data_IF_942579223115
#
_entry.id   IF_942579223115
#
_cell.length_a   1.000
_cell.length_b   1.000
_cell.length_c   1.000
_cell.angle_alpha   90.00
_cell.angle_beta   90.00
_cell.angle_gamma   90.00
#
_symmetry.space_group_name_H-M   'P 1'
#
loop_
_entity.id
_entity.type
_entity.pdbx_description
1 polymer ?
#
# COMPACT_ATOMS: atom_id res chain seq x y z
N UNK A 1 -12.20 19.15 -6.75
CA UNK A 1 -13.28 17.67 -6.48
C UNK A 1 -12.27 16.35 -6.23
N UNK A 2 -11.74 15.28 -5.44
CA UNK A 2 -10.62 14.39 -5.82
C UNK A 2 -11.57 13.04 -6.70
N UNK A 3 -10.15 12.65 -7.68
CA UNK A 3 -10.86 11.80 -7.75
C UNK A 3 -11.83 10.17 -7.02
N UNK A 4 -12.91 9.29 -7.34
CA UNK A 4 -13.48 8.32 -6.84
C UNK A 4 -12.43 7.74 -7.14
N UNK A 5 -11.95 6.71 -6.23
CA UNK A 5 -10.78 5.65 -6.06
C UNK A 5 -11.58 4.49 -5.28
N UNK A 6 -10.79 3.31 -6.40
CA UNK A 6 -12.01 2.71 -5.49
C UNK A 6 -10.45 1.59 -4.17
N UNK A 7 -10.86 1.62 -3.09
CA UNK A 7 -10.00 0.85 -2.46
C UNK A 7 -9.89 0.06 -1.34
N UNK A 8 -9.10 -0.78 -0.93
CA UNK A 8 -9.08 -1.70 -0.04
C UNK A 8 -8.67 -1.53 1.00
N UNK A 9 -9.19 -1.38 2.60
CA UNK A 9 -8.02 -0.69 3.58
C UNK A 9 -8.22 -1.75 4.60
N UNK A 10 -7.19 -2.01 4.61
CA UNK A 10 -6.85 -3.19 5.61
C UNK A 10 -6.04 -2.28 7.21
N UNK A 11 -6.78 -2.97 8.18
CA UNK A 11 -6.96 -2.26 9.45
C UNK A 11 -5.78 -3.18 10.15
N UNK A 12 -5.03 -2.91 11.48
CA UNK A 12 -3.84 -3.19 12.04
C UNK A 12 -4.55 -4.53 12.93
N UNK A 13 -6.13 -4.37 13.57
CA UNK A 13 -6.38 -5.25 13.62
C UNK A 13 -6.80 -6.49 12.91
N UNK A 14 -6.63 -6.61 11.46
CA UNK A 14 -6.97 -7.98 10.69
C UNK A 14 -7.92 -7.45 9.55
N UNK A 15 -9.26 -6.48 10.02
CA UNK A 15 -10.21 -6.54 9.34
C UNK A 15 -10.27 -5.70 8.00
N UNK A 16 -10.28 -6.20 6.79
CA UNK A 16 -10.12 -5.12 5.71
C UNK A 16 -11.78 -4.74 4.84
N UNK A 17 -11.68 -3.49 4.62
CA UNK A 17 -13.23 -2.85 4.30
C UNK A 17 -12.93 -2.46 2.79
N UNK A 18 -13.29 -2.89 1.83
CA UNK A 18 -13.39 -2.29 0.55
C UNK A 18 -14.85 -1.34 -0.23
N UNK A 19 -14.40 -0.60 -0.43
CA UNK A 19 -15.11 0.85 -1.23
C UNK A 19 -14.48 1.63 -1.53
N UNK A 20 -14.98 3.05 -2.06
CA UNK A 20 -14.74 3.91 -2.67
C UNK A 20 -14.10 5.00 -2.01
N UNK A 21 -13.45 5.93 -2.20
CA UNK A 21 -13.22 7.24 -1.42
C UNK A 21 -12.79 8.27 -2.38
N UNK A 22 -13.25 9.53 -2.36
CA UNK A 22 -12.86 10.43 -2.61
C UNK A 22 -11.82 12.04 -2.32
N UNK A 23 -12.23 11.54 -0.65
CA UNK A 23 -11.10 13.00 0.22
C UNK A 23 -10.18 12.08 1.03
N UNK A 24 -9.17 10.92 0.88
CA UNK A 24 -8.04 10.68 0.94
C UNK A 24 -7.23 11.46 0.55
N UNK A 25 -6.12 11.80 1.44
CA UNK A 25 -5.22 12.97 1.44
C UNK A 25 -4.21 12.64 2.56
N UNK A 26 -3.09 12.48 1.52
CA UNK A 26 -1.91 12.36 2.53
C UNK A 26 -1.48 13.07 3.40
N UNK A 27 -1.10 12.85 5.19
CA UNK A 27 -0.99 13.85 6.27
C UNK A 27 -2.32 14.06 6.72
N UNK A 28 -3.26 13.90 6.14
CA UNK A 28 -4.72 14.06 7.05
C UNK A 28 -4.81 12.98 7.74
N UNK A 29 -5.36 12.74 9.17
CA UNK A 29 -5.68 11.95 10.41
C UNK A 29 -6.80 10.89 9.80
N UNK A 30 -7.75 11.18 9.20
CA UNK A 30 -9.02 10.49 8.52
C UNK A 30 -9.36 10.66 7.32
N UNK A 31 -10.01 9.79 6.37
CA UNK A 31 -10.87 10.02 5.47
C UNK A 31 -12.03 9.21 5.50
N UNK A 32 -13.15 9.11 4.43
CA UNK A 32 -14.34 8.85 4.37
C UNK A 32 -14.15 7.70 3.41
N UNK A 33 -14.54 6.63 3.88
CA UNK A 33 -14.53 5.22 3.02
C UNK A 33 -16.28 5.10 2.31
N UNK A 34 -16.77 5.13 1.61
CA UNK A 34 -17.66 4.50 0.73
C UNK A 34 -18.27 3.22 0.85
N UNK A 35 -18.43 1.99 1.56
CA UNK A 35 -18.82 0.80 1.57
C UNK A 35 -19.02 0.20 -0.08
N UNK A 36 -18.61 -0.99 -0.49
CA UNK A 36 -18.81 -1.44 -1.26
C UNK A 36 -20.81 -2.62 -1.04
N UNK A 37 -20.87 -2.33 0.34
CA UNK A 37 -22.06 -3.09 0.26
C UNK A 37 -23.13 -2.69 1.00
N UNK A 38 -22.83 -1.06 1.39
CA UNK A 38 -23.84 0.00 2.70
C UNK A 38 -23.67 0.93 1.64
N UNK A 39 -24.71 2.13 2.23
CA UNK A 39 -25.04 3.01 1.35
C UNK A 39 -24.37 4.41 1.90
N UNK A 40 -23.58 3.86 3.56
CA UNK A 40 -23.55 4.92 4.19
C UNK A 40 -21.77 4.89 4.32
N UNK A 41 -21.17 6.53 4.17
CA UNK A 41 -19.64 6.56 4.55
C UNK A 41 -19.36 6.42 6.12
N UNK A 42 -18.37 5.51 6.24
CA UNK A 42 -17.87 5.51 7.54
C UNK A 42 -16.43 6.07 7.45
N UNK A 43 -16.27 6.94 8.82
CA UNK A 43 -15.35 7.66 8.85
C UNK A 43 -13.93 6.98 9.51
N UNK A 44 -12.40 6.77 8.19
CA UNK A 44 -11.56 5.66 8.91
C UNK A 44 -10.29 6.48 9.02
N UNK A 45 -9.93 6.20 10.25
CA UNK A 45 -8.88 6.74 11.16
C UNK A 45 -7.28 6.18 10.54
N UNK A 46 -6.56 7.06 9.98
CA UNK A 46 -5.11 6.60 9.26
C UNK A 46 -4.28 5.81 10.55
N UNK A 47 -4.20 5.92 11.76
CA UNK A 47 -3.51 5.27 12.75
C UNK A 47 -4.16 3.98 13.01
N UNK A 48 -5.41 3.83 12.25
CA UNK A 48 -5.85 2.14 13.27
C UNK A 48 -5.37 1.65 11.42
N UNK A 49 -4.74 2.26 10.63
CA UNK A 49 -4.49 0.71 9.68
C UNK A 49 -3.02 0.57 8.98
N UNK A 50 -3.15 -0.55 8.90
CA UNK A 50 -1.99 -1.24 8.24
C UNK A 50 -1.55 -0.02 6.74
N UNK A 51 -2.43 -0.53 5.76
CA UNK A 51 -1.94 0.52 4.29
C UNK A 51 -3.73 0.73 3.75
N UNK A 52 -3.70 1.07 2.90
CA UNK A 52 -4.84 1.80 1.96
C UNK A 52 -4.69 0.89 0.56
N UNK A 53 -4.90 0.02 0.32
CA UNK A 53 -4.60 -0.52 -1.08
C UNK A 53 -5.67 0.42 -2.12
N UNK A 54 -4.95 0.82 -3.20
CA UNK A 54 -6.21 1.34 -4.43
C UNK A 54 -6.05 0.42 -5.61
N UNK A 55 -6.45 -0.06 -6.11
CA UNK A 55 -6.94 -1.94 -6.51
C UNK A 55 -7.83 -1.15 -7.92
N UNK A 56 -7.85 -2.08 -8.89
CA UNK A 56 -7.96 -2.62 -10.25
C UNK A 56 -9.94 -2.51 -10.02
N UNK A 57 -9.58 -3.50 -9.27
CA UNK A 57 -11.27 -4.27 -8.88
C UNK A 57 -11.26 -4.67 -7.78
N UNK A 58 -12.55 -4.87 -7.39
CA UNK A 58 -13.10 -5.13 -5.68
C UNK A 58 -12.51 -6.80 -5.74
N UNK A 59 -12.70 -7.33 -6.83
CA UNK A 59 -12.78 -9.10 -6.87
C UNK A 59 -11.13 -9.18 -6.40
N UNK A 60 -9.96 -8.65 -6.98
CA UNK A 60 -8.93 -8.95 -6.73
C UNK A 60 -8.46 -10.27 -7.88
N UNK A 61 -7.41 -10.42 -7.83
CA UNK A 61 -7.16 -12.00 -8.41
C UNK A 61 -6.25 -13.11 -7.97
N UNK A 62 -7.77 -13.31 -7.37
CA UNK A 62 -7.68 -14.57 -6.15
C UNK A 62 -6.37 -15.73 -6.77
N UNK A 63 -6.56 -16.14 -8.03
CA UNK A 63 -5.18 -16.84 -8.82
C UNK A 63 -3.67 -16.30 -9.29
N UNK A 64 -3.42 -15.12 -8.99
CA UNK A 64 -2.51 -14.22 -9.42
C UNK A 64 -1.61 -14.58 -8.29
N UNK A 65 -0.29 -15.12 -8.68
CA UNK A 65 0.88 -15.02 -7.22
C UNK A 65 1.72 -13.23 -7.51
N UNK A 66 1.85 -12.85 -6.56
CA UNK A 66 2.83 -11.54 -6.31
C UNK A 66 3.77 -11.73 -6.67
N UNK A 67 4.19 -11.45 -8.39
CA UNK A 67 5.80 -11.12 -8.08
C UNK A 67 6.70 -10.19 -7.50
N UNK A 68 7.47 -10.49 -6.14
CA UNK A 68 8.21 -9.81 -5.87
C UNK A 68 9.70 -9.26 -5.68
N UNK A 69 9.70 -9.78 -6.87
CA UNK A 69 11.16 -9.89 -7.25
C UNK A 69 11.40 -8.51 -8.21
N UNK A 70 12.39 -8.08 -7.82
CA UNK A 70 12.96 -6.54 -9.23
C UNK A 70 13.45 -6.80 -10.14
N UNK A 71 13.06 -6.36 -10.88
CA UNK A 71 13.91 -6.28 -12.67
C UNK A 71 15.45 -5.75 -12.76
N UNK A 72 15.90 -6.63 -13.36
CA UNK A 72 17.56 -6.02 -13.17
C UNK A 72 17.67 -4.71 -13.34
N UNK A 73 16.86 -3.90 -14.62
CA UNK A 73 16.85 -2.47 -14.83
C UNK A 73 15.23 -1.89 -14.33
N UNK A 74 15.84 -1.17 -13.99
CA UNK A 74 14.72 -0.18 -13.60
C UNK A 74 14.96 1.25 -13.99
N UNK A 75 13.42 1.31 -14.51
CA UNK A 75 13.30 2.72 -15.08
C UNK A 75 13.57 4.21 -14.52
N UNK A 76 14.45 4.89 -14.24
CA UNK A 76 14.50 6.16 -13.11
C UNK A 76 13.02 6.63 -12.93
N UNK A 77 12.14 7.11 -14.05
CA UNK A 77 10.86 7.33 -13.49
C UNK A 77 9.79 6.19 -12.75
N UNK A 78 10.18 5.33 -12.29
CA UNK A 78 9.67 4.92 -10.98
C UNK A 78 9.96 5.33 -9.79
N UNK A 79 11.69 5.46 -9.98
CA UNK A 79 12.04 6.31 -8.22
C UNK A 79 12.53 4.95 -7.81
N UNK A 80 13.21 4.73 -6.81
CA UNK A 80 13.75 3.91 -5.89
C UNK A 80 12.84 3.16 -5.17
N UNK A 81 13.61 1.50 -5.64
CA UNK A 81 12.94 0.71 -5.01
C UNK A 81 12.83 0.36 -3.43
N UNK A 82 11.95 -0.19 -3.09
CA UNK A 82 11.62 0.14 -1.47
C UNK A 82 11.16 -1.66 -1.17
N UNK A 83 11.57 -2.11 -0.13
CA UNK A 83 10.88 -2.98 0.35
C UNK A 83 10.04 -3.20 2.14
N UNK A 84 8.83 -3.13 2.18
CA UNK A 84 8.47 -2.94 3.19
C UNK A 84 8.38 -4.20 4.33
N UNK A 85 8.54 -4.48 5.18
CA UNK A 85 8.36 -5.47 6.39
C UNK A 85 7.15 -5.26 7.48
N UNK A 86 6.03 -5.45 7.34
CA UNK A 86 5.06 -5.03 8.37
C UNK A 86 4.89 -5.75 9.25
N UNK A 87 4.76 -5.51 10.65
CA UNK A 87 4.84 -5.81 11.83
C UNK A 87 3.91 -7.22 12.02
N UNK A 88 3.03 -7.37 10.97
CA UNK A 88 2.80 -9.17 10.48
C UNK A 88 3.10 -9.94 10.05
N UNK A 89 4.33 -9.22 9.56
CA UNK A 89 5.64 -10.34 8.37
C UNK A 89 5.02 -9.95 7.46
N UNK A 90 4.27 -9.32 7.17
CA UNK A 90 3.86 -9.15 5.31
C UNK A 90 5.18 -8.39 4.77
N UNK A 91 4.91 -9.08 3.61
CA UNK A 91 6.36 -8.24 3.27
C UNK A 91 5.66 -7.45 1.30
N UNK A 92 6.16 -6.27 0.92
CA UNK A 92 5.71 -5.66 0.37
C UNK A 92 6.53 -4.95 -0.20
N UNK A 93 6.78 -5.54 -1.93
CA UNK A 93 8.19 -4.92 -2.40
C UNK A 93 7.72 -3.82 -3.91
N UNK A 94 8.47 -2.64 -3.78
CA UNK A 94 7.68 -1.42 -5.13
C UNK A 94 8.49 -0.82 -5.50
N UNK A 95 8.11 0.53 -5.58
CA UNK A 95 8.74 1.26 -5.78
C UNK A 95 8.31 2.86 -5.24
N UNK A 96 9.04 3.33 -4.63
CA UNK A 96 8.44 4.82 -4.05
C UNK A 96 9.02 6.34 -5.17
N UNK A 97 8.25 7.14 -4.86
CA UNK A 97 8.77 7.99 -5.68
C UNK A 97 9.48 9.35 -4.09
N UNK A 98 9.24 9.17 -3.05
CA UNK A 98 8.91 10.21 -2.42
C UNK A 98 9.38 8.88 -0.91
N UNK A 99 9.86 8.91 -0.05
CA UNK A 99 9.83 8.09 0.91
C UNK A 99 10.38 9.15 2.58
N UNK A 100 9.80 9.62 2.77
CA UNK A 100 9.94 10.57 4.55
C UNK A 100 9.82 9.55 5.77
N UNK A 101 10.66 9.31 6.46
CA UNK A 101 10.18 8.45 7.45
C UNK A 101 9.56 9.84 8.87
N UNK A 102 9.45 10.64 8.82
CA UNK A 102 8.87 11.57 9.38
C UNK A 102 7.49 11.58 9.45
N UNK A 103 7.19 11.39 8.31
CA UNK A 103 5.85 10.92 7.75
C UNK A 103 4.28 10.22 8.24
N UNK A 104 3.12 10.10 8.05
CA UNK A 104 2.35 9.53 8.83
C UNK A 104 2.26 7.90 8.07
N UNK A 105 3.09 8.14 6.45
CA UNK A 105 2.69 7.26 5.35
C UNK A 105 3.10 7.94 3.65
N UNK A 106 3.07 6.53 3.64
CA UNK A 106 3.80 6.85 2.31
C UNK A 106 3.69 5.82 1.06
N UNK A 107 3.68 6.41 -0.15
CA UNK A 107 2.97 5.22 -1.06
C UNK A 107 3.98 4.49 -2.02
N UNK A 108 3.93 3.65 -2.28
CA UNK A 108 4.42 2.33 -2.45
C UNK A 108 4.19 2.28 -3.99
N UNK A 109 4.32 1.96 -5.17
CA UNK A 109 4.07 1.18 -6.31
C UNK A 109 4.33 -0.34 -6.51
N UNK A 110 3.70 -1.49 -6.72
CA UNK A 110 3.68 -2.65 -6.57
C UNK A 110 4.81 -2.88 -7.28
N UNK A 111 5.68 -4.06 -7.47
CA UNK A 111 6.95 -4.70 -8.55
C UNK A 111 6.26 -5.12 -9.87
N UNK A 112 4.88 -5.80 -9.33
CA UNK A 112 4.05 -6.52 -9.91
C UNK A 112 3.05 -5.67 -11.08
N UNK A 113 3.36 -5.47 -12.26
CA UNK A 113 2.71 -4.71 -13.26
C UNK A 113 1.15 -5.46 -12.95
N UNK A 114 1.02 -6.73 -12.83
CA UNK A 114 0.24 -7.67 -13.07
C UNK A 114 -0.93 -7.34 -11.57
N UNK A 115 -0.29 -6.89 -10.69
CA UNK A 115 -0.86 -6.78 -9.39
C UNK A 115 -2.04 -6.38 -10.01
N UNK A 116 -3.41 -6.62 -8.49
CA UNK A 116 -4.22 -5.84 -8.63
C UNK A 116 -4.43 -4.43 -7.90
N UNK A 117 -3.70 -4.11 -6.99
CA UNK A 117 -3.20 -3.14 -6.33
C UNK A 117 -2.33 -2.18 -7.32
N UNK A 118 -2.58 -0.83 -7.47
CA UNK A 118 -2.14 -0.03 -8.34
C UNK A 118 -1.18 0.85 -7.50
N UNK A 119 -1.54 0.88 -6.67
CA UNK A 119 -0.24 1.76 -5.24
C UNK A 119 -1.11 1.30 -4.27
N UNK A 120 -0.01 1.41 -3.03
CA UNK A 120 -0.48 1.39 -1.77
C UNK A 120 0.32 2.70 -0.79
N UNK A 121 -0.66 3.18 -0.19
CA UNK A 121 -1.04 3.89 1.07
C UNK A 121 -0.09 2.90 2.85
N UNK A 122 1.02 3.05 2.38
CA UNK A 122 1.43 2.60 3.63
C UNK A 122 1.38 3.08 5.14
N UNK A 123 0.95 2.84 6.20
CA UNK A 123 0.61 3.80 7.02
C UNK A 123 2.04 3.10 8.03
N UNK A 124 3.17 4.24 8.59
CA UNK A 124 4.13 4.02 8.73
C UNK A 124 4.50 3.20 9.69
N UNK A 125 3.34 3.22 11.17
CA UNK A 125 3.18 2.73 12.59
C UNK A 125 2.91 1.57 12.68
N UNK A 126 2.31 0.89 11.25
CA UNK A 126 2.00 -0.41 11.17
C UNK A 126 3.98 -1.31 10.44
N UNK A 127 4.55 -0.47 10.09
CA UNK A 127 5.50 -1.06 9.81
C UNK A 127 7.04 -1.14 10.17
N UNK A 128 7.57 -2.54 10.54
CA UNK A 128 8.47 -3.28 11.83
C UNK A 128 10.04 -2.47 10.66
N UNK A 129 10.20 -2.82 9.38
CA UNK A 129 10.91 -2.62 8.73
C UNK A 129 11.31 -2.27 7.68
N UNK A 130 11.73 -1.12 6.60
CA UNK A 130 11.94 -0.63 5.42
C UNK A 130 13.56 -0.51 5.00
N UNK A 131 13.32 -0.82 3.95
CA UNK A 131 14.94 -0.66 3.05
C UNK A 131 14.88 0.27 1.68
N UNK A 132 16.15 0.20 1.24
CA UNK A 132 16.01 0.86 -0.44
C UNK A 132 16.87 0.83 -0.79
N UNK A 133 16.75 0.94 -1.73
CA UNK A 133 17.76 0.37 -3.34
C UNK A 133 19.15 -0.39 -2.32
N UNK A 134 19.82 -0.99 -2.49
CA UNK A 134 20.54 -1.82 -1.81
C UNK A 134 20.31 -3.16 -0.33
N UNK A 135 20.09 -1.49 0.41
CA UNK A 135 19.26 -2.42 2.05
C UNK A 135 17.89 -3.36 1.23
N UNK A 136 16.65 -2.70 0.36
CA UNK A 136 15.67 -3.43 -0.04
C UNK A 136 16.35 -4.66 -0.70
N UNK A 137 17.19 -5.35 -1.14
CA UNK A 137 17.70 -6.42 -1.98
C UNK A 137 18.27 -7.28 -0.63
N UNK A 138 18.57 -6.66 0.37
CA UNK A 138 19.23 -7.46 1.33
C UNK A 138 17.82 -7.93 2.62
N UNK A 139 16.82 -7.11 2.52
CA UNK A 139 15.81 -7.21 2.98
C UNK A 139 15.20 -8.58 2.62
N UNK A 140 14.91 -8.50 1.03
CA UNK A 140 14.13 -9.72 0.32
C UNK A 140 14.57 -10.82 0.86
N UNK A 141 16.07 -10.51 0.14
CA UNK A 141 16.66 -11.77 0.48
C UNK A 141 16.35 -12.76 1.94
N UNK A 142 16.14 -12.08 2.99
CA UNK A 142 15.49 -12.67 3.95
C UNK A 142 14.66 -12.74 4.45
N UNK A 143 13.48 -12.72 3.55
CA UNK A 143 12.22 -13.14 3.21
C UNK A 143 11.48 -13.91 2.32
N UNK A 144 12.18 -14.53 1.75
CA UNK A 144 12.43 -15.79 0.64
C UNK A 144 12.30 -17.08 0.56
#
# INVERSE_FOLDING_TARGET
MGEINKVAVRFTDGRVMKGTTHDFVPGKPFFHLHPQDSGRAVEVRVEELKAIFFVKNFEGKPDHAENRSFPQQIPASKGRKIVVVFKDNEVLTGYTLGYDPGRAGFFVMPTDEMSNNERAFVVRSAVKEVGMGLKADQILAKHL
#
